data_IF_923714567193
#
_entry.id   IF_923714567193
#
_cell.length_a   1.000
_cell.length_b   1.000
_cell.length_c   1.000
_cell.angle_alpha   90.00
_cell.angle_beta   90.00
_cell.angle_gamma   90.00
#
_symmetry.space_group_name_H-M   'P 1'
#
loop_
_entity.id
_entity.type
_entity.pdbx_description
1 polymer ?
#
# COMPACT_ATOMS: atom_id res chain seq x y z
N UNK A 1 -2.23 23.96 1.05
CA UNK A 1 -1.61 22.75 1.31
C UNK A 1 -2.36 21.57 1.14
N UNK A 2 -1.43 20.93 0.08
CA UNK A 2 -2.43 19.69 -0.55
C UNK A 2 -1.99 18.31 -0.20
N UNK A 3 -3.14 17.55 0.51
CA UNK A 3 -2.82 15.88 0.98
C UNK A 3 -2.53 15.60 -0.03
N UNK A 4 -1.88 14.44 -0.25
CA UNK A 4 -1.82 13.27 -1.51
C UNK A 4 -1.90 11.69 -0.58
N UNK A 5 -2.53 11.14 -0.94
CA UNK A 5 -2.89 9.70 -0.33
C UNK A 5 -2.53 8.64 -1.29
N UNK A 6 -1.33 7.80 -1.11
CA UNK A 6 -0.74 7.47 -1.44
C UNK A 6 -0.60 6.02 -1.28
N UNK A 7 -1.36 4.71 -2.20
CA UNK A 7 -0.93 3.32 -1.57
C UNK A 7 -0.40 2.97 -2.20
N UNK A 8 0.48 2.01 -1.46
CA UNK A 8 1.77 0.84 -1.41
C UNK A 8 1.13 -0.16 -1.28
N UNK A 9 2.09 -1.30 -2.21
CA UNK A 9 2.14 -2.75 -2.29
C UNK A 9 3.44 -2.68 -1.25
N UNK A 10 3.41 -3.35 -0.52
CA UNK A 10 4.84 -3.98 0.40
C UNK A 10 4.77 -5.21 0.68
N UNK A 11 5.88 -5.85 -0.33
CA UNK A 11 6.52 -6.91 -0.45
C UNK A 11 7.88 -7.08 0.01
N UNK A 12 7.33 -8.35 1.41
CA UNK A 12 8.71 -8.75 1.76
C UNK A 12 8.66 -10.40 1.31
N UNK A 13 9.91 -10.91 1.29
CA UNK A 13 10.81 -12.16 0.77
C UNK A 13 11.52 -12.68 1.56
N UNK A 14 11.69 -13.75 1.88
CA UNK A 14 12.69 -14.03 2.89
C UNK A 14 14.11 -13.94 2.22
N UNK A 15 14.99 -13.28 3.36
CA UNK A 15 16.12 -13.06 2.75
C UNK A 15 16.79 -11.78 2.07
N UNK A 16 15.32 -11.08 1.82
CA UNK A 16 15.51 -10.10 0.58
C UNK A 16 15.03 -8.78 1.26
N UNK A 17 15.14 -7.99 1.71
CA UNK A 17 14.63 -6.54 2.37
C UNK A 17 13.60 -5.91 1.41
N UNK A 18 12.20 -5.94 2.12
CA UNK A 18 11.37 -5.24 1.36
C UNK A 18 10.82 -4.29 0.83
N UNK A 19 10.41 -4.53 -0.13
CA UNK A 19 10.10 -3.16 -1.05
C UNK A 19 8.95 -2.86 -1.34
N UNK A 20 9.04 -1.18 -1.86
CA UNK A 20 7.12 -0.93 -1.72
C UNK A 20 7.38 -0.18 -3.09
N UNK A 21 5.90 -0.64 -3.17
CA UNK A 21 5.74 -0.02 -4.93
C UNK A 21 4.52 0.34 -4.67
N UNK A 22 4.61 1.81 -5.36
CA UNK A 22 3.14 2.99 -5.25
C UNK A 22 2.13 1.93 -6.47
N UNK A 23 1.07 2.25 -5.89
CA UNK A 23 0.00 1.24 -6.91
C UNK A 23 -1.36 2.62 -6.92
N UNK A 24 -1.33 3.20 -6.36
CA UNK A 24 -2.59 4.36 -6.31
C UNK A 24 -2.30 5.53 -5.37
N UNK A 25 -2.25 6.64 -5.98
CA UNK A 25 -2.19 8.31 -5.38
C UNK A 25 -3.89 8.80 -5.51
N UNK A 26 -4.36 9.14 -4.41
CA UNK A 26 -5.71 9.72 -4.28
C UNK A 26 -5.35 11.29 -4.13
N UNK A 27 -6.65 11.84 -4.07
CA UNK A 27 -6.57 13.57 -3.75
C UNK A 27 -7.66 13.29 -2.46
N UNK A 28 -8.40 12.51 -2.49
CA UNK A 28 -9.61 12.25 -1.05
C UNK A 28 -9.17 10.83 0.03
N UNK A 29 -9.16 11.24 0.98
CA UNK A 29 -9.30 10.15 2.26
C UNK A 29 -10.00 8.83 1.48
N UNK A 30 -11.02 9.42 1.28
CA UNK A 30 -12.65 8.36 1.30
C UNK A 30 -12.02 7.52 0.02
N UNK A 31 -11.33 7.98 -0.72
CA UNK A 31 -11.17 7.30 -2.39
C UNK A 31 -10.01 6.21 -2.10
N UNK A 32 -8.71 7.00 -1.27
CA UNK A 32 -7.53 5.68 -0.90
C UNK A 32 -8.06 4.77 -0.39
N UNK A 33 -9.13 5.49 0.71
CA UNK A 33 -9.68 3.98 1.92
C UNK A 33 -10.45 2.67 1.00
N UNK A 34 -11.05 3.21 0.04
CA UNK A 34 -11.46 2.21 -0.66
C UNK A 34 -11.00 1.61 -1.90
N UNK A 35 -9.71 2.08 -2.05
CA UNK A 35 -9.00 1.31 -3.06
C UNK A 35 -8.40 0.34 -2.43
N UNK A 36 -7.92 0.53 -1.09
CA UNK A 36 -6.69 -0.16 -0.17
C UNK A 36 -8.37 -1.17 0.39
N UNK A 37 -9.20 -0.93 0.49
CA UNK A 37 -9.92 -1.96 0.96
C UNK A 37 -10.01 -3.06 0.24
N UNK A 38 -10.10 -2.78 -1.15
CA UNK A 38 -10.49 -3.61 -2.45
C UNK A 38 -8.76 -4.63 -2.84
N UNK A 39 -7.84 -3.70 -2.36
CA UNK A 39 -6.28 -4.29 -2.60
C UNK A 39 -6.61 -4.90 -1.57
N UNK A 40 -6.97 -5.02 -0.46
CA UNK A 40 -6.34 -5.69 0.85
C UNK A 40 -6.74 -7.06 0.80
N UNK A 41 -7.88 -7.62 -0.36
CA UNK A 41 -8.45 -9.25 -0.55
C UNK A 41 -7.28 -9.86 -0.84
N UNK A 42 -6.37 -8.92 -1.49
CA UNK A 42 -5.40 -9.97 -2.37
C UNK A 42 -3.93 -9.83 -0.82
N UNK A 43 -3.81 -9.46 -0.18
CA UNK A 43 -2.92 -10.02 1.21
C UNK A 43 -2.87 -11.15 1.01
N UNK A 44 -1.36 -11.86 1.29
CA UNK A 44 -0.86 -13.04 1.36
C UNK A 44 -0.12 -12.57 1.87
N UNK A 45 0.03 -14.14 2.96
CA UNK A 45 1.20 -14.36 4.10
C UNK A 45 1.59 -15.63 3.76
N UNK A 46 2.84 -16.38 3.81
CA UNK A 46 3.12 -17.87 4.17
C UNK A 46 4.55 -17.40 4.57
N UNK A 47 5.43 -18.70 4.46
CA UNK A 47 6.66 -18.56 5.24
C UNK A 47 8.14 -18.32 4.31
N UNK A 48 7.63 -17.57 3.21
CA UNK A 48 8.12 -17.38 2.28
C UNK A 48 8.15 -15.93 1.29
N UNK A 49 6.93 -15.64 1.65
CA UNK A 49 6.61 -14.21 0.94
C UNK A 49 5.38 -13.37 1.86
N UNK A 50 5.05 -12.36 1.77
CA UNK A 50 4.54 -11.55 2.54
C UNK A 50 4.29 -10.30 1.85
N UNK A 51 2.62 -10.56 1.12
CA UNK A 51 2.52 -9.21 0.72
C UNK A 51 0.92 -8.67 1.58
N UNK A 52 1.06 -7.39 1.01
CA UNK A 52 0.42 -6.38 2.89
C UNK A 52 0.51 -5.00 1.73
N UNK A 53 -0.42 -4.12 2.39
CA UNK A 53 -1.21 -2.61 1.62
C UNK A 53 -1.20 -1.43 2.74
N UNK A 54 -0.82 -0.42 2.83
CA UNK A 54 -0.67 0.64 3.31
C UNK A 54 -0.82 1.39 2.60
N UNK A 55 -1.81 2.93 3.52
CA UNK A 55 -1.32 4.01 2.87
C UNK A 55 -0.54 5.31 3.31
N UNK A 56 0.00 5.90 2.93
CA UNK A 56 1.28 6.80 3.18
C UNK A 56 0.55 8.23 2.78
N UNK A 57 0.36 9.07 3.91
CA UNK A 57 -0.30 10.64 3.37
C UNK A 57 0.69 11.34 3.76
N UNK A 58 1.12 11.63 2.27
CA UNK A 58 2.02 12.48 1.56
C UNK A 58 1.39 14.02 1.27
N UNK A 59 2.47 14.78 2.54
CA UNK A 59 2.16 16.61 2.18
C UNK A 59 2.36 17.51 1.40
N UNK A 60 1.94 18.24 0.56
CA UNK A 60 2.80 19.47 -0.29
C UNK A 60 3.17 20.59 0.47
#
# INVERSE_FOLDING_TARGET
MILKYKVYERLELRGIEPFNTLIGSFRYNEDANKFLKEKQKETYDNNTVRKSFFVFVERD
#
